data_IF_357377567866
#
_entry.id   IF_357377567866
#
_cell.length_a   1.000
_cell.length_b   1.000
_cell.length_c   1.000
_cell.angle_alpha   90.00
_cell.angle_beta   90.00
_cell.angle_gamma   90.00
#
_symmetry.space_group_name_H-M   'P 1'
#
loop_
_entity.id
_entity.type
_entity.pdbx_description
1 polymer ?
#
# COMPACT_ATOMS: atom_id res chain seq x y z
N UNK A 1 -7.93 -0.33 -20.24
CA UNK A 1 -7.18 -1.02 -19.04
C UNK A 1 -6.69 -2.56 -19.49
N UNK A 2 -5.55 -2.62 -19.38
CA UNK A 2 -4.91 -3.68 -19.35
C UNK A 2 -4.41 -3.89 -17.82
N UNK A 3 -4.50 -5.41 -17.55
CA UNK A 3 -4.04 -5.87 -15.56
C UNK A 3 -2.96 -4.97 -15.77
N UNK A 4 -2.00 -5.76 -16.90
CA UNK A 4 -0.38 -5.33 -16.85
C UNK A 4 -0.16 -3.88 -16.60
N UNK A 5 -1.18 -2.96 -17.03
CA UNK A 5 -1.15 -1.20 -16.49
C UNK A 5 -1.31 -1.25 -15.00
N UNK A 6 -1.44 -2.06 -14.38
CA UNK A 6 -2.13 -1.33 -12.67
C UNK A 6 -0.99 -1.80 -11.70
N UNK A 7 0.33 -2.06 -12.11
CA UNK A 7 1.06 -2.36 -11.57
C UNK A 7 2.81 -2.42 -12.39
N UNK A 8 3.45 -1.17 -11.58
CA UNK A 8 5.17 -2.03 -11.90
C UNK A 8 5.71 -2.75 -11.07
N UNK A 9 6.57 -3.48 -11.84
CA UNK A 9 7.52 -4.43 -10.95
C UNK A 9 8.87 -3.52 -10.46
N UNK A 10 9.28 -3.46 -9.61
CA UNK A 10 10.28 -2.73 -8.85
C UNK A 10 11.34 -3.71 -8.36
N UNK A 11 11.22 -5.14 -8.24
CA UNK A 11 11.96 -5.39 -7.62
C UNK A 11 11.87 -6.86 -8.36
N UNK A 12 12.94 -8.24 -7.71
CA UNK A 12 13.08 -9.44 -7.99
C UNK A 12 12.01 -10.59 -8.72
N UNK A 13 11.95 -10.69 -9.75
CA UNK A 13 11.12 -11.60 -10.30
C UNK A 13 10.64 -12.77 -9.34
N UNK A 14 9.51 -13.44 -8.71
CA UNK A 14 9.92 -14.56 -8.29
C UNK A 14 8.97 -15.63 -8.63
N UNK A 15 9.53 -17.00 -8.55
CA UNK A 15 9.53 -18.36 -9.25
C UNK A 15 8.70 -18.68 -8.37
N UNK A 16 7.54 -19.55 -9.09
CA UNK A 16 7.15 -21.28 -7.97
C UNK A 16 5.57 -20.85 -7.35
N UNK A 17 4.85 -21.82 -6.95
CA UNK A 17 4.13 -21.50 -5.95
C UNK A 17 4.68 -20.68 -5.12
N UNK A 18 4.07 -20.01 -4.53
CA UNK A 18 4.30 -19.07 -3.30
C UNK A 18 2.82 -18.59 -2.77
N UNK A 19 2.91 -19.15 -1.54
CA UNK A 19 1.66 -19.09 -0.41
C UNK A 19 1.62 -17.23 -0.41
N UNK A 20 0.32 -16.93 -1.06
CA UNK A 20 -0.18 -15.16 -1.03
C UNK A 20 -0.60 -14.91 0.15
N UNK A 21 -0.30 -13.80 0.96
CA UNK A 21 -0.74 -13.35 1.47
C UNK A 21 -1.66 -12.33 0.96
N UNK A 22 -2.69 -11.70 0.98
CA UNK A 22 -3.71 -10.19 0.75
C UNK A 22 -3.90 -9.58 2.25
N UNK A 23 -3.45 -9.03 2.16
CA UNK A 23 -3.99 -7.32 3.48
C UNK A 23 -4.66 -6.38 2.97
N UNK A 24 -5.88 -6.19 2.72
CA UNK A 24 -6.89 -5.13 2.08
C UNK A 24 -7.91 -4.75 3.35
N UNK A 25 -7.54 -2.75 3.29
CA UNK A 25 -8.23 -2.90 4.32
C UNK A 25 -9.76 -1.69 3.57
N UNK A 26 -10.60 -1.17 4.46
CA UNK A 26 -11.71 -0.37 3.93
C UNK A 26 -13.01 -1.24 2.82
N UNK A 27 -13.54 -2.07 3.58
CA UNK A 27 -14.56 -2.67 3.59
C UNK A 27 -15.26 -3.15 4.88
N UNK A 28 -14.84 -3.68 5.57
CA UNK A 28 -14.81 -4.51 6.79
C UNK A 28 -13.78 -4.88 7.51
N UNK A 29 -13.64 -4.33 8.56
CA UNK A 29 -12.64 -4.43 9.41
C UNK A 29 -13.03 -4.09 10.81
N UNK A 30 -12.42 -4.81 11.99
CA UNK A 30 -12.88 -4.58 13.54
C UNK A 30 -11.48 -4.62 14.63
N UNK A 31 -11.07 -3.40 14.89
CA UNK A 31 -10.44 -3.26 16.42
C UNK A 31 -9.33 -2.70 15.64
N UNK A 32 -8.94 -2.40 14.50
CA UNK A 32 -7.86 -2.40 13.34
C UNK A 32 -6.69 -3.43 13.47
N UNK A 33 -7.86 -4.56 13.12
CA UNK A 33 -6.70 -5.89 13.29
C UNK A 33 -6.08 -5.69 12.55
N UNK A 34 -6.18 -5.94 10.61
CA UNK A 34 -5.69 -5.63 10.09
C UNK A 34 -4.02 -4.52 9.77
N UNK A 35 -4.38 -3.53 10.13
CA UNK A 35 -3.33 -2.29 10.13
C UNK A 35 -2.08 -3.34 11.55
N UNK A 36 -2.62 -3.97 12.59
CA UNK A 36 -1.95 -4.40 13.54
C UNK A 36 -0.72 -5.54 12.48
N UNK A 37 -2.15 -7.05 11.83
CA UNK A 37 -1.17 -7.97 11.53
C UNK A 37 -0.16 -7.38 10.13
N UNK A 38 -0.78 -6.43 9.47
CA UNK A 38 0.40 -5.89 9.02
C UNK A 38 1.84 -5.01 9.07
N UNK A 39 1.51 -3.95 10.06
CA UNK A 39 2.85 -3.50 10.57
C UNK A 39 3.67 -4.45 11.65
N UNK A 40 2.66 -5.53 12.25
CA UNK A 40 4.07 -6.61 12.82
C UNK A 40 4.74 -7.28 11.83
N UNK A 41 4.12 -7.40 10.67
CA UNK A 41 4.58 -8.68 9.57
C UNK A 41 5.69 -7.48 8.95
N UNK A 42 5.52 -6.34 8.76
CA UNK A 42 6.93 -5.32 8.14
C UNK A 42 7.72 -4.79 9.41
N UNK A 43 7.07 -4.89 10.42
CA UNK A 43 8.67 -4.46 11.28
C UNK A 43 9.29 -5.55 11.70
N UNK A 44 8.72 -7.15 11.76
CA UNK A 44 9.73 -7.91 11.85
C UNK A 44 10.09 -8.63 11.15
N UNK A 45 9.79 -8.93 9.55
CA UNK A 45 10.44 -9.57 8.31
C UNK A 45 11.26 -8.47 7.54
N UNK A 46 12.49 -9.11 7.01
CA UNK A 46 13.11 -8.40 6.53
C UNK A 46 12.19 -8.48 4.89
N UNK A 47 11.36 -7.59 4.55
CA UNK A 47 10.47 -7.96 3.23
C UNK A 47 11.29 -6.63 2.13
N UNK A 48 11.03 -7.68 1.17
CA UNK A 48 11.12 -7.00 -0.33
C UNK A 48 10.46 -6.50 -1.34
N UNK A 49 10.15 -5.41 -1.70
CA UNK A 49 9.06 -5.08 -2.62
C UNK A 49 9.34 -5.64 -3.70
N UNK A 50 8.56 -6.66 -4.65
CA UNK A 50 8.36 -6.98 -6.45
C UNK A 50 7.55 -5.89 -7.34
N UNK A 51 6.27 -5.40 -6.73
CA UNK A 51 5.66 -4.98 -7.17
C UNK A 51 5.33 -3.53 -6.74
N UNK A 52 4.70 -2.47 -7.17
CA UNK A 52 3.50 -1.53 -6.47
C UNK A 52 2.69 -1.09 -7.52
N UNK A 53 1.53 -1.01 -6.57
CA UNK A 53 0.18 -1.05 -8.10
C UNK A 53 0.46 0.86 -8.08
N UNK A 54 -0.54 0.94 -9.36
CA UNK A 54 -0.73 2.23 -9.30
C UNK A 54 -2.29 2.90 -8.84
N UNK A 55 -1.68 3.55 -7.97
CA UNK A 55 -2.97 3.94 -6.81
C UNK A 55 -3.68 5.40 -7.27
N UNK A 56 -3.40 6.01 -8.44
CA UNK A 56 -3.83 6.76 -9.00
C UNK A 56 -5.22 6.60 -9.77
N UNK A 57 -4.93 5.22 -10.72
CA UNK A 57 -5.75 4.89 -11.64
C UNK A 57 -6.89 3.35 -10.29
N UNK A 58 -6.29 3.10 -9.19
CA UNK A 58 -7.30 2.47 -7.88
C UNK A 58 -7.53 2.81 -7.12
N UNK A 59 -7.65 3.77 -6.51
CA UNK A 59 -7.88 4.41 -5.49
C UNK A 59 -8.77 5.55 -5.34
N UNK A 60 -9.65 5.82 -4.86
CA UNK A 60 -10.80 7.26 -4.83
C UNK A 60 -9.53 8.06 -3.85
N UNK A 61 -8.63 8.97 -4.51
CA UNK A 61 -8.46 10.04 -3.46
C UNK A 61 -9.38 11.18 -2.58
N UNK A 62 -10.23 11.00 -2.80
CA UNK A 62 -11.24 11.93 -1.88
C UNK A 62 -11.70 10.87 -1.28
N UNK A 63 -12.20 9.96 -0.98
CA UNK A 63 -12.68 8.79 -0.26
C UNK A 63 -11.82 8.31 0.68
N UNK A 64 -10.43 8.44 0.40
CA UNK A 64 -9.07 8.18 1.10
C UNK A 64 -7.90 8.96 0.84
N UNK A 65 -8.08 10.42 1.59
CA UNK A 65 -7.36 11.79 1.19
C UNK A 65 -6.20 11.32 1.82
N UNK A 66 -4.94 11.79 1.18
CA UNK A 66 -3.83 11.89 1.70
C UNK A 66 -3.13 12.98 2.37
N UNK A 67 -2.78 12.33 3.40
CA UNK A 67 -1.93 13.23 4.53
C UNK A 67 -1.09 14.22 3.94
N UNK A 68 -1.55 15.76 4.79
CA UNK A 68 -0.71 16.48 4.73
C UNK A 68 -0.04 17.32 6.08
N UNK A 69 0.79 17.10 5.65
CA UNK A 69 1.85 17.74 6.61
C UNK A 69 2.30 19.18 6.83
N UNK A 70 1.65 20.05 7.65
CA UNK A 70 1.89 21.54 7.28
C UNK A 70 2.69 22.01 9.20
N UNK A 71 3.84 22.95 8.81
CA UNK A 71 4.69 23.39 9.79
C UNK A 71 4.87 24.55 9.62
N UNK A 72 4.56 25.33 10.32
CA UNK A 72 4.99 26.90 10.06
C UNK A 72 3.73 27.52 8.98
N UNK A 73 2.63 27.29 8.25
CA UNK A 73 1.96 27.48 7.48
C UNK A 73 2.45 26.97 6.20
N UNK A 74 3.37 25.84 5.95
CA UNK A 74 4.35 25.88 4.92
C UNK A 74 3.90 23.91 5.06
N UNK A 75 3.71 23.13 3.84
CA UNK A 75 3.54 21.94 3.89
C UNK A 75 4.95 21.59 3.27
N UNK A 76 5.18 20.53 4.39
CA UNK A 76 6.46 19.58 4.71
C UNK A 76 6.29 18.29 3.84
N UNK A 77 5.41 17.83 4.01
CA UNK A 77 5.55 16.51 3.48
C UNK A 77 3.52 16.09 2.86
N UNK A 78 3.53 15.03 2.33
CA UNK A 78 2.56 14.84 1.71
C UNK A 78 2.58 12.99 1.70
N UNK A 79 1.37 11.97 2.42
CA UNK A 79 1.51 10.97 2.45
C UNK A 79 0.38 10.66 1.90
N UNK A 80 0.53 9.85 0.63
CA UNK A 80 -0.08 9.54 -0.22
C UNK A 80 -0.44 7.88 0.05
N UNK A 81 -2.04 7.56 -0.09
CA UNK A 81 -2.72 6.28 0.19
C UNK A 81 -1.70 4.84 -0.91
N UNK A 82 -1.43 4.05 -0.16
CA UNK A 82 -0.09 3.20 -1.34
C UNK A 82 -1.14 1.78 -1.20
N UNK A 83 -0.90 1.14 -1.96
CA UNK A 83 -1.17 -0.45 -2.13
C UNK A 83 0.18 -1.15 -2.59
N UNK A 84 1.02 -2.34 -1.56
CA UNK A 84 1.59 -2.91 -2.03
C UNK A 84 1.56 -4.27 -1.96
#
# INVERSE_FOLDING_TARGET
>A
MHFDDLYQQIGPSVEGPMPLLILTDGWLEASDTLARVRNAIVHQADLTAIARFDTDQLLDQRARRPMLTVVDGVTQNVDWPELE
#
